data_IF_283532245524
#
_entry.id   IF_283532245524
#
_cell.length_a   1.000
_cell.length_b   1.000
_cell.length_c   1.000
_cell.angle_alpha   90.00
_cell.angle_beta   90.00
_cell.angle_gamma   90.00
#
_symmetry.space_group_name_H-M   'P 1'
#
loop_
_entity.id
_entity.type
_entity.pdbx_description
1 polymer ?
#
# COMPACT_ATOMS: atom_id res chain seq x y z
N UNK A 1 -71.28 -34.33 -3.61
CA UNK A 1 -71.29 -36.23 -3.32
C UNK A 1 -70.35 -36.61 -4.65
N UNK A 2 -70.12 -38.11 -4.68
CA UNK A 2 -69.64 -38.91 -3.62
C UNK A 2 -68.42 -38.56 -2.94
N UNK A 3 -68.27 -39.00 -1.67
CA UNK A 3 -68.26 -40.26 -0.23
C UNK A 3 -67.71 -41.47 -1.07
N UNK A 4 -66.06 -41.72 -0.74
CA UNK A 4 -66.32 -42.64 0.14
C UNK A 4 -65.46 -43.75 -0.10
N UNK A 5 -64.50 -44.42 0.67
CA UNK A 5 -63.87 -44.88 1.92
C UNK A 5 -62.11 -45.44 1.65
N UNK A 6 -61.38 -45.00 1.92
CA UNK A 6 -60.79 -45.45 3.64
C UNK A 6 -59.69 -46.56 3.36
N UNK A 7 -58.68 -46.46 3.44
CA UNK A 7 -57.62 -46.23 4.60
C UNK A 7 -57.11 -47.87 4.77
N UNK A 8 -55.30 -47.55 5.01
CA UNK A 8 -54.30 -48.39 5.42
C UNK A 8 -53.05 -48.90 5.17
N UNK A 9 -51.61 -48.37 5.35
CA UNK A 9 -50.46 -48.87 5.35
C UNK A 9 -49.61 -48.37 4.51
N UNK A 10 -48.26 -48.02 5.91
CA UNK A 10 -47.39 -47.64 5.67
C UNK A 10 -46.59 -46.76 5.00
N UNK A 11 -45.93 -45.58 5.38
CA UNK A 11 -44.90 -45.48 5.61
C UNK A 11 -44.09 -43.94 6.03
N UNK A 12 -44.01 -43.36 7.26
CA UNK A 12 -43.43 -41.83 7.52
C UNK A 12 -42.14 -41.85 7.21
N UNK A 13 -41.41 -40.61 6.54
CA UNK A 13 -40.58 -39.55 6.93
C UNK A 13 -40.46 -38.80 6.12
N UNK A 14 -40.97 -37.62 6.63
CA UNK A 14 -41.22 -35.73 6.04
C UNK A 14 -39.49 -35.40 6.71
N UNK A 15 -38.84 -34.95 5.86
CA UNK A 15 -37.64 -33.97 6.25
C UNK A 15 -36.89 -33.74 7.59
N UNK A 16 -35.60 -34.07 7.72
CA UNK A 16 -34.69 -33.27 8.63
C UNK A 16 -33.23 -33.47 7.95
N UNK A 17 -32.62 -32.44 7.64
CA UNK A 17 -30.93 -31.90 6.89
C UNK A 17 -29.82 -33.15 7.60
N UNK A 18 -28.98 -32.57 6.72
CA UNK A 18 -27.84 -32.45 6.71
C UNK A 18 -26.85 -33.73 5.79
N UNK A 19 -26.12 -33.45 4.78
CA UNK A 19 -25.32 -32.36 4.57
C UNK A 19 -23.53 -32.77 3.70
N UNK A 20 -23.35 -32.47 2.68
CA UNK A 20 -22.05 -32.16 2.21
C UNK A 20 -21.23 -33.57 1.79
N UNK A 21 -20.39 -34.10 0.69
CA UNK A 21 -19.21 -33.90 0.38
C UNK A 21 -18.66 -35.13 -0.12
N UNK A 22 -17.50 -35.18 -1.41
CA UNK A 22 -17.33 -34.35 -2.30
C UNK A 22 -15.39 -34.62 -2.18
N UNK A 23 -14.78 -35.57 -2.69
CA UNK A 23 -13.71 -35.83 -2.15
C UNK A 23 -12.75 -35.40 -3.02
N UNK A 24 -11.94 -34.31 -3.55
CA UNK A 24 -10.60 -34.31 -4.35
C UNK A 24 -9.53 -33.87 -3.39
N UNK A 25 -8.91 -34.70 -3.58
CA UNK A 25 -7.76 -35.27 -2.90
C UNK A 25 -6.79 -33.81 -3.32
N UNK A 26 -6.05 -33.26 -1.64
CA UNK A 26 -5.84 -31.82 -1.05
C UNK A 26 -4.12 -32.56 -1.81
N UNK A 27 -3.02 -31.82 -2.49
CA UNK A 27 -2.28 -32.47 -2.45
C UNK A 27 -1.28 -30.75 -1.67
N UNK A 28 -0.69 -31.40 -0.38
CA UNK A 28 -0.17 -30.54 0.41
C UNK A 28 1.02 -29.81 -0.36
N UNK A 29 0.64 -28.64 -1.01
CA UNK A 29 1.40 -27.54 -1.15
C UNK A 29 2.31 -26.56 -0.15
N UNK A 30 3.52 -27.18 0.50
CA UNK A 30 4.55 -26.43 1.10
C UNK A 30 5.00 -25.32 0.37
N UNK A 31 4.79 -24.45 0.62
CA UNK A 31 5.71 -23.08 0.02
C UNK A 31 5.84 -22.39 1.12
N UNK A 32 6.83 -22.66 1.83
CA UNK A 32 7.03 -21.49 2.88
C UNK A 32 7.71 -20.32 2.25
N UNK A 33 7.08 -19.27 1.28
CA UNK A 33 7.71 -18.19 0.67
C UNK A 33 8.42 -17.28 1.63
N UNK A 34 9.67 -17.09 1.66
CA UNK A 34 10.58 -15.81 1.92
C UNK A 34 9.35 -15.00 2.14
N UNK A 35 8.99 -14.60 3.14
CA UNK A 35 8.01 -12.84 3.03
C UNK A 35 9.12 -12.11 3.55
N UNK A 36 9.33 -11.07 3.02
CA UNK A 36 10.53 -9.88 3.29
C UNK A 36 9.44 -9.41 5.22
N UNK A 37 10.34 -8.88 5.68
CA UNK A 37 9.60 -8.67 6.84
C UNK A 37 9.25 -7.16 6.63
N UNK A 38 7.76 -6.75 7.01
CA UNK A 38 7.30 -5.52 7.01
C UNK A 38 7.86 -4.56 7.79
N UNK A 39 8.77 -3.53 6.81
CA UNK A 39 9.24 -2.42 7.28
C UNK A 39 8.64 -1.41 7.83
N UNK A 40 8.66 -0.95 9.34
CA UNK A 40 7.84 -0.08 10.03
C UNK A 40 8.23 1.44 9.78
N UNK A 41 7.55 1.65 8.54
CA UNK A 41 7.52 3.50 7.79
C UNK A 41 6.78 4.16 8.88
N UNK A 42 7.18 4.78 9.39
CA UNK A 42 6.76 6.62 10.26
C UNK A 42 5.46 6.71 9.63
N UNK A 43 4.31 7.13 10.36
CA UNK A 43 2.97 8.02 10.03
C UNK A 43 3.47 9.37 10.23
N UNK A 44 4.35 9.70 10.84
CA UNK A 44 4.12 11.07 11.22
C UNK A 44 5.69 11.62 11.48
N UNK A 45 6.16 12.62 11.00
CA UNK A 45 7.25 13.84 10.73
C UNK A 45 7.88 13.55 12.35
N UNK A 46 9.00 13.39 12.61
CA UNK A 46 9.87 13.48 13.64
C UNK A 46 10.38 14.47 13.74
N UNK A 47 10.70 15.51 14.88
CA UNK A 47 12.12 16.88 14.74
C UNK A 47 13.47 16.46 13.81
N UNK A 48 13.64 15.17 13.87
CA UNK A 48 15.11 14.61 13.68
C UNK A 48 14.51 14.17 12.49
N UNK A 49 13.52 13.46 12.39
CA UNK A 49 13.46 12.87 10.45
C UNK A 49 13.42 14.30 9.92
N UNK A 50 12.46 15.01 9.82
CA UNK A 50 12.56 16.54 9.56
C UNK A 50 13.68 17.48 8.81
N UNK A 51 14.34 17.70 10.34
CA UNK A 51 15.66 18.22 9.82
C UNK A 51 16.75 17.24 9.05
N UNK A 52 16.67 15.93 8.74
CA UNK A 52 17.53 15.19 7.71
C UNK A 52 16.70 15.39 6.35
N UNK A 53 15.62 15.50 6.60
CA UNK A 53 14.71 15.37 4.74
C UNK A 53 15.38 16.82 4.52
N UNK A 54 15.44 17.87 5.08
CA UNK A 54 16.19 18.74 4.63
C UNK A 54 17.70 18.94 4.15
N UNK A 55 18.52 18.29 4.56
CA UNK A 55 20.10 17.95 4.68
C UNK A 55 19.97 17.15 3.50
N UNK A 56 19.14 15.94 3.15
CA UNK A 56 19.94 14.65 2.65
C UNK A 56 18.90 14.45 1.51
N UNK A 57 17.45 15.24 0.98
CA UNK A 57 16.74 15.11 0.04
C UNK A 57 17.53 15.90 -1.03
N UNK A 58 18.10 17.16 -0.92
CA UNK A 58 18.81 17.95 -1.85
C UNK A 58 19.92 17.26 -2.76
N UNK A 59 20.80 16.66 -1.52
CA UNK A 59 21.82 15.56 -1.97
C UNK A 59 22.00 15.07 -3.32
N UNK A 60 20.68 14.22 -2.54
CA UNK A 60 20.77 12.89 -3.67
C UNK A 60 20.38 13.46 -5.73
N UNK A 61 20.81 13.12 -6.61
CA UNK A 61 21.27 13.15 -7.52
C UNK A 61 19.37 13.09 -8.56
N UNK A 62 18.70 12.00 -7.82
CA UNK A 62 17.46 11.40 -8.50
C UNK A 62 16.57 11.44 -7.32
N UNK A 63 15.42 12.30 -6.84
CA UNK A 63 14.60 12.62 -6.21
C UNK A 63 13.03 11.95 -6.23
N UNK A 64 12.83 10.98 -5.91
CA UNK A 64 11.02 10.23 -6.22
C UNK A 64 10.81 9.73 -4.98
N UNK A 65 9.52 10.09 -5.11
CA UNK A 65 8.55 9.71 -3.68
C UNK A 65 9.12 8.27 -2.85
N UNK A 66 9.63 7.14 -4.27
CA UNK A 66 9.76 5.99 -3.61
C UNK A 66 11.60 5.88 -2.64
N UNK A 67 12.42 6.51 -3.19
CA UNK A 67 13.36 6.51 -2.93
C UNK A 67 13.69 7.10 -1.62
N UNK A 68 12.69 8.14 -1.17
CA UNK A 68 12.48 9.20 0.14
C UNK A 68 12.19 8.42 0.94
N UNK A 69 10.64 7.64 0.77
CA UNK A 69 10.28 6.06 1.43
C UNK A 69 11.56 5.42 2.06
N UNK A 70 12.59 4.82 0.88
CA UNK A 70 12.96 3.92 1.39
C UNK A 70 14.76 4.45 2.33
N UNK A 71 14.62 5.50 2.27
CA UNK A 71 15.78 6.04 3.26
C UNK A 71 15.13 6.25 4.31
N UNK A 72 14.83 7.18 4.43
CA UNK A 72 13.87 8.07 5.79
C UNK A 72 13.13 7.09 6.27
N UNK A 73 12.52 6.16 5.84
CA UNK A 73 11.78 4.93 6.48
C UNK A 73 10.25 6.13 6.71
N UNK A 74 9.66 6.69 6.19
CA UNK A 74 8.12 7.71 5.83
C UNK A 74 7.56 6.91 5.18
N UNK A 75 6.24 7.01 5.38
CA UNK A 75 5.23 7.04 4.42
C UNK A 75 5.57 7.47 3.10
N UNK A 76 5.09 6.85 2.00
CA UNK A 76 4.72 7.26 0.81
C UNK A 76 4.01 8.76 0.27
N UNK A 77 3.14 8.64 1.29
CA UNK A 77 1.87 9.88 1.42
C UNK A 77 2.90 11.31 1.64
N UNK A 78 3.44 11.13 2.62
CA UNK A 78 4.59 12.15 3.60
C UNK A 78 5.41 12.91 2.61
N UNK A 79 6.35 11.75 2.06
CA UNK A 79 6.85 12.12 0.90
C UNK A 79 6.73 12.57 -0.58
N UNK A 80 5.61 12.39 -0.41
CA UNK A 80 4.41 13.62 -1.73
C UNK A 80 4.31 15.12 -1.60
N UNK A 81 4.15 15.15 -0.10
CA UNK A 81 4.25 15.92 0.80
C UNK A 81 5.09 16.80 0.70
N UNK A 82 5.96 16.31 1.24
CA UNK A 82 7.47 17.04 1.83
C UNK A 82 8.50 17.21 0.75
N UNK A 83 8.42 16.79 -0.49
CA UNK A 83 8.89 17.22 -2.02
C UNK A 83 8.01 17.98 -2.54
N UNK A 84 6.72 18.55 -2.18
CA UNK A 84 5.94 19.80 -2.67
C UNK A 84 6.07 20.70 -1.75
N UNK A 85 6.54 20.59 -0.84
CA UNK A 85 7.09 21.71 0.11
C UNK A 85 8.83 22.05 0.22
N UNK A 86 9.80 20.93 -0.20
CA UNK A 86 10.95 21.22 -0.48
C UNK A 86 10.72 22.28 -2.05
N UNK A 87 9.66 21.82 -3.21
CA UNK A 87 10.06 22.24 -3.87
C UNK A 87 9.39 24.17 -4.25
N UNK A 88 8.33 24.11 -3.72
CA UNK A 88 7.74 25.43 -3.01
C UNK A 88 9.08 26.27 -2.45
N UNK A 89 9.76 25.61 -1.42
CA UNK A 89 11.16 26.36 -1.03
C UNK A 89 12.27 26.42 -2.60
N UNK A 90 11.98 26.23 -3.20
CA UNK A 90 13.14 25.70 -4.28
C UNK A 90 14.33 24.91 -3.89
N UNK A 91 14.67 24.23 -3.27
CA UNK A 91 15.45 23.16 -2.76
C UNK A 91 15.68 22.06 -4.02
N UNK A 92 14.99 21.56 -4.52
CA UNK A 92 14.62 20.38 -5.55
C UNK A 92 13.80 20.83 -6.51
N UNK A 93 14.40 21.12 -7.87
CA UNK A 93 13.84 20.92 -9.45
C UNK A 93 12.73 20.48 -9.77
N UNK A 94 11.71 20.66 -10.10
CA UNK A 94 10.68 19.18 -11.09
C UNK A 94 11.05 19.12 -12.26
N UNK A 95 11.50 17.53 -12.76
CA UNK A 95 11.81 17.32 -14.26
C UNK A 95 10.16 17.02 -15.05
N UNK A 96 9.59 16.00 -14.46
CA UNK A 96 8.48 15.24 -14.72
C UNK A 96 7.63 15.28 -13.89
N UNK A 97 5.95 15.68 -14.20
CA UNK A 97 5.06 14.90 -13.21
C UNK A 97 4.05 14.21 -14.26
N UNK A 98 3.64 13.41 -13.85
CA UNK A 98 2.92 11.94 -14.20
C UNK A 98 2.35 11.46 -12.96
N UNK A 99 0.83 11.15 -13.38
CA UNK A 99 -0.02 10.63 -12.45
C UNK A 99 0.63 9.47 -11.63
N UNK A 100 1.51 8.29 -12.32
CA UNK A 100 2.02 7.60 -11.95
C UNK A 100 3.54 7.72 -11.13
N UNK A 101 4.09 8.93 -11.30
CA UNK A 101 5.42 9.17 -10.99
C UNK A 101 5.77 10.33 -11.12
N UNK A 102 6.58 11.20 -10.05
CA UNK A 102 7.34 12.48 -9.67
C UNK A 102 8.74 12.43 -9.90
N UNK A 103 9.25 12.80 -10.60
CA UNK A 103 10.67 12.73 -10.55
C UNK A 103 11.21 14.57 -10.27
N UNK A 104 11.96 14.58 -9.44
CA UNK A 104 12.55 15.35 -8.81
C UNK A 104 14.33 15.55 -9.11
N UNK A 105 15.02 16.69 -9.29
CA UNK A 105 16.52 16.40 -9.15
C UNK A 105 16.78 17.73 -8.37
N UNK A 106 18.01 17.41 -7.64
CA UNK A 106 18.90 18.50 -6.90
C UNK A 106 18.36 20.01 -7.94
N UNK A 107 18.57 21.31 -7.13
CA UNK A 107 18.62 22.04 -7.73
C UNK A 107 19.92 22.53 -8.10
N UNK A 108 20.19 23.17 -9.08
CA UNK A 108 21.45 23.80 -9.07
C UNK A 108 22.20 24.14 -8.02
N UNK A 109 23.52 24.42 -8.11
CA UNK A 109 23.97 25.36 -6.57
C UNK A 109 23.99 26.79 -7.41
N UNK A 110 22.90 27.81 -7.11
CA UNK A 110 23.45 29.26 -7.75
C UNK A 110 24.33 29.68 -6.39
N UNK A 111 25.70 29.57 -6.91
CA UNK A 111 26.73 30.26 -6.23
C UNK A 111 26.40 31.91 -6.71
N UNK A 112 25.32 32.11 -5.61
CA UNK A 112 25.40 33.95 -5.68
C UNK A 112 25.10 34.71 -6.54
N UNK A 113 23.86 35.57 -6.41
CA UNK A 113 23.04 36.67 -6.48
C UNK A 113 21.67 36.72 -6.89
N UNK A 114 20.84 37.18 -6.50
CA UNK A 114 20.94 39.00 -5.70
C UNK A 114 19.41 39.16 -5.22
N UNK A 115 19.21 39.18 -3.98
CA UNK A 115 17.71 40.17 -3.54
C UNK A 115 17.79 41.06 -3.74
N UNK A 116 16.42 41.67 -4.22
CA UNK A 116 16.65 43.18 -5.12
C UNK A 116 16.86 44.17 -4.84
#
# INVERSE_FOLDING_TARGET
PPKKDTKGGKAPAKKKEGGSSGGKAKKKKWSKGKVRDKLNNLVLFDKATYDKLYKEVPSYKLITPSVVSERLKIRGSLARFALKELLSKGLIRQVEKHSAQLIYTRAPKEDGSTEP
#
